data_IF_670187197090
#
_entry.id   IF_670187197090
#
_cell.length_a   1.000
_cell.length_b   1.000
_cell.length_c   1.000
_cell.angle_alpha   90.00
_cell.angle_beta   90.00
_cell.angle_gamma   90.00
#
_symmetry.space_group_name_H-M   'P 1'
#
loop_
_entity.id
_entity.type
_entity.pdbx_description
1 polymer ?
#
# COMPACT_ATOMS: atom_id res chain seq x y z
N UNK A 1 13.87 44.41 -2.51
CA UNK A 1 13.63 43.56 -1.64
C UNK A 1 12.62 42.49 -2.80
N UNK A 2 13.96 41.43 -3.24
CA UNK A 2 13.03 40.79 -4.31
C UNK A 2 12.78 39.58 -3.71
N UNK A 3 10.96 39.42 -3.55
CA UNK A 3 10.18 38.90 -2.97
C UNK A 3 10.60 37.09 -4.05
N UNK A 4 11.26 36.34 -3.83
CA UNK A 4 11.58 34.96 -3.89
C UNK A 4 10.91 34.16 -3.51
N UNK A 5 9.64 33.87 -3.49
CA UNK A 5 8.85 32.86 -3.66
C UNK A 5 8.07 32.33 -5.07
N UNK A 6 9.31 31.77 -5.47
CA UNK A 6 9.12 30.70 -6.64
C UNK A 6 8.95 29.75 -5.42
N UNK A 7 7.72 29.31 -5.36
CA UNK A 7 7.22 28.24 -4.80
C UNK A 7 7.81 27.03 -5.87
N UNK A 8 9.22 26.30 -4.39
CA UNK A 8 9.43 25.18 -4.96
C UNK A 8 9.20 23.90 -5.54
N UNK A 9 8.14 23.97 -6.78
CA UNK A 9 7.15 22.96 -6.81
C UNK A 9 7.69 21.59 -7.15
N UNK A 10 9.03 21.32 -6.44
CA UNK A 10 9.82 20.26 -7.33
C UNK A 10 9.06 19.19 -6.07
N UNK A 11 9.05 17.91 -6.68
CA UNK A 11 8.01 16.80 -6.40
C UNK A 11 9.01 16.26 -5.35
N UNK A 12 8.60 16.35 -4.18
CA UNK A 12 9.50 16.01 -2.71
C UNK A 12 9.33 14.36 -2.68
N UNK A 13 10.39 13.83 -2.28
CA UNK A 13 10.31 12.64 -1.45
C UNK A 13 9.96 12.34 -0.46
N UNK A 14 8.63 11.89 0.15
CA UNK A 14 8.61 12.08 1.48
C UNK A 14 9.73 10.73 2.41
N UNK A 15 9.46 11.45 3.70
CA UNK A 15 10.40 10.75 4.61
C UNK A 15 10.32 9.28 4.30
N UNK A 16 11.02 8.40 4.22
CA UNK A 16 10.81 6.65 4.08
C UNK A 16 10.46 6.48 5.86
N UNK A 17 9.76 5.95 6.50
CA UNK A 17 9.50 5.83 7.87
C UNK A 17 8.95 4.28 8.00
N UNK A 18 8.74 3.43 7.45
CA UNK A 18 8.63 1.82 7.73
C UNK A 18 8.09 1.01 6.55
N UNK A 19 7.77 0.15 6.57
CA UNK A 19 6.71 -0.71 5.78
C UNK A 19 5.67 -0.29 5.18
N UNK A 20 4.96 0.85 5.95
CA UNK A 20 3.77 1.19 6.03
C UNK A 20 3.78 2.28 4.82
N UNK A 21 4.94 3.13 4.29
CA UNK A 21 4.69 4.26 3.68
C UNK A 21 5.82 3.69 2.45
N UNK A 22 6.50 2.53 2.34
CA UNK A 22 7.49 2.30 1.12
C UNK A 22 7.03 1.83 0.07
N UNK A 23 5.79 1.85 -0.56
CA UNK A 23 5.15 1.63 -1.60
C UNK A 23 4.92 3.18 -2.20
N UNK A 24 4.55 4.12 -1.68
CA UNK A 24 4.59 5.58 -1.61
C UNK A 24 5.88 6.16 -1.84
N UNK A 25 6.80 5.86 -1.18
CA UNK A 25 8.08 6.15 -0.85
C UNK A 25 8.70 6.07 -2.56
N UNK A 26 8.97 4.50 -3.01
CA UNK A 26 9.20 4.23 -3.76
C UNK A 26 8.33 4.95 -5.08
N UNK A 27 7.45 4.67 -5.15
CA UNK A 27 6.88 5.51 -6.15
C UNK A 27 7.42 7.09 -6.83
N UNK A 28 7.25 8.10 -5.50
CA UNK A 28 8.00 9.32 -5.50
C UNK A 28 9.18 9.51 -5.74
N UNK A 29 9.95 8.29 -5.64
CA UNK A 29 11.34 8.67 -5.67
C UNK A 29 11.82 8.40 -6.92
N UNK A 30 11.59 7.35 -7.46
CA UNK A 30 11.60 6.51 -8.81
C UNK A 30 10.89 8.05 -9.94
N UNK A 31 9.71 8.81 -9.24
CA UNK A 31 8.88 9.74 -10.31
C UNK A 31 10.01 10.87 -9.81
N UNK A 32 10.29 11.12 -9.17
CA UNK A 32 11.38 12.26 -8.92
C UNK A 32 12.97 12.34 -9.37
N UNK A 33 13.14 11.22 -9.49
CA UNK A 33 14.96 10.69 -10.20
C UNK A 33 14.53 10.94 -11.81
N UNK A 34 13.36 10.30 -12.24
CA UNK A 34 12.94 10.19 -13.84
C UNK A 34 12.94 11.38 -14.37
N UNK A 35 12.07 12.56 -13.30
CA UNK A 35 11.47 14.10 -13.78
C UNK A 35 12.95 15.00 -13.87
N UNK A 36 14.12 14.48 -12.81
CA UNK A 36 15.31 14.93 -12.99
C UNK A 36 16.33 14.42 -13.91
N UNK A 37 15.71 13.73 -14.62
CA UNK A 37 17.09 12.67 -15.43
C UNK A 37 18.14 11.98 -14.35
N UNK A 38 18.08 11.47 -13.43
CA UNK A 38 18.40 10.76 -12.30
C UNK A 38 18.32 9.58 -12.38
N UNK A 39 17.16 9.32 -13.00
CA UNK A 39 17.23 7.53 -12.84
C UNK A 39 17.89 6.58 -12.99
N UNK A 40 18.89 7.35 -14.01
CA UNK A 40 19.88 5.92 -14.73
C UNK A 40 20.82 5.70 -13.75
N UNK A 41 20.79 6.21 -12.76
CA UNK A 41 22.31 5.89 -11.61
C UNK A 41 21.69 4.81 -10.32
N UNK A 42 20.03 5.08 -10.18
CA UNK A 42 19.76 3.52 -9.70
C UNK A 42 19.41 2.95 -10.24
N UNK A 43 19.30 2.87 -11.38
CA UNK A 43 18.89 1.25 -12.81
C UNK A 43 20.23 0.73 -12.55
N UNK A 44 21.44 1.50 -12.40
CA UNK A 44 22.92 1.35 -13.30
C UNK A 44 22.81 1.61 -14.38
N UNK A 45 22.56 2.08 -15.07
CA UNK A 45 22.44 2.31 -16.62
C UNK A 45 23.41 3.43 -16.98
N UNK A 46 23.49 4.39 -16.07
CA UNK A 46 25.04 5.44 -15.83
C UNK A 46 26.18 5.43 -15.98
N UNK A 47 27.03 5.56 -16.95
CA UNK A 47 27.95 5.16 -16.96
C UNK A 47 29.09 6.44 -16.88
N UNK A 48 30.17 6.53 -16.16
CA UNK A 48 30.92 7.95 -16.10
C UNK A 48 31.62 7.42 -17.54
N UNK A 49 31.98 9.29 -17.90
CA UNK A 49 32.35 9.33 -19.08
C UNK A 49 33.88 9.08 -19.57
N UNK A 50 34.73 8.66 -20.14
CA UNK A 50 35.91 7.93 -20.54
C UNK A 50 36.77 9.00 -21.51
N UNK A 51 37.93 8.81 -20.68
CA UNK A 51 38.93 9.83 -21.83
C UNK A 51 39.70 10.70 -21.00
N UNK A 52 40.86 11.68 -20.81
CA UNK A 52 41.83 12.59 -20.77
C UNK A 52 41.59 13.81 -21.03
N UNK A 53 40.82 14.26 -22.14
CA UNK A 53 40.58 15.30 -22.81
C UNK A 53 39.94 16.57 -22.02
N UNK A 54 40.16 17.63 -22.55
CA UNK A 54 39.42 18.38 -21.56
C UNK A 54 37.93 18.14 -21.41
N UNK A 55 37.07 17.98 -22.45
CA UNK A 55 35.71 17.96 -22.52
C UNK A 55 35.48 16.88 -21.79
N UNK A 56 36.19 15.56 -21.65
CA UNK A 56 36.15 14.51 -20.98
C UNK A 56 35.27 14.75 -19.68
N UNK A 57 36.83 15.31 -18.89
CA UNK A 57 37.59 16.17 -17.73
C UNK A 57 36.05 16.68 -16.94
N UNK A 58 35.55 17.32 -18.14
CA UNK A 58 34.00 18.67 -17.52
C UNK A 58 32.68 17.38 -17.94
N UNK A 59 32.76 16.83 -18.42
CA UNK A 59 31.78 15.61 -18.51
C UNK A 59 31.92 14.94 -16.94
N UNK A 60 32.90 14.32 -16.94
CA UNK A 60 33.01 13.68 -15.32
C UNK A 60 32.50 14.91 -14.24
N UNK A 61 33.00 16.01 -14.48
CA UNK A 61 32.20 16.86 -13.16
C UNK A 61 31.00 16.63 -13.58
N UNK A 62 30.18 16.76 -14.24
CA UNK A 62 28.80 16.78 -14.51
C UNK A 62 28.38 15.69 -14.07
N UNK A 63 29.00 14.67 -14.54
CA UNK A 63 28.58 13.30 -13.74
C UNK A 63 28.36 12.98 -12.54
N UNK A 64 29.62 13.53 -11.55
CA UNK A 64 29.66 13.64 -10.04
C UNK A 64 28.94 14.02 -10.07
N UNK A 65 28.60 15.65 -9.90
CA UNK A 65 27.75 16.49 -9.31
C UNK A 65 25.54 15.82 -9.50
N UNK A 66 25.56 15.19 -10.94
CA UNK A 66 24.24 14.54 -10.89
C UNK A 66 24.08 13.38 -10.15
N UNK A 67 25.33 12.34 -9.90
CA UNK A 67 25.27 11.16 -9.02
C UNK A 67 25.27 11.75 -7.60
N UNK A 68 25.99 12.85 -6.89
CA UNK A 68 25.49 13.77 -5.94
C UNK A 68 24.74 13.60 -5.81
N UNK A 69 23.87 14.64 -6.70
CA UNK A 69 22.26 15.06 -6.57
C UNK A 69 21.55 14.05 -5.93
N UNK A 70 21.59 13.15 -6.93
CA UNK A 70 20.73 11.39 -6.84
C UNK A 70 20.70 11.07 -5.15
N UNK A 71 22.19 10.84 -5.07
CA UNK A 71 22.63 10.36 -3.82
C UNK A 71 21.97 11.04 -2.29
N UNK A 72 21.85 12.66 -2.84
CA UNK A 72 21.60 13.44 -1.11
C UNK A 72 19.85 12.90 -1.58
N UNK A 73 19.06 13.35 -2.61
CA UNK A 73 17.90 13.32 -2.52
C UNK A 73 17.45 11.91 -2.56
N UNK A 74 18.12 10.76 -2.29
CA UNK A 74 17.73 9.72 -1.77
C UNK A 74 18.19 9.45 -0.08
N UNK A 75 19.33 10.02 0.29
CA UNK A 75 19.99 10.27 1.43
C UNK A 75 19.07 10.87 2.66
N UNK A 76 18.74 12.06 1.79
CA UNK A 76 17.52 12.71 2.78
C UNK A 76 16.30 12.08 3.02
N UNK A 77 15.85 11.39 2.23
CA UNK A 77 14.31 10.69 1.99
C UNK A 77 14.63 9.48 2.84
N UNK A 78 15.66 9.06 3.93
CA UNK A 78 16.20 7.47 4.40
C UNK A 78 16.38 7.83 5.88
N UNK A 79 16.40 8.79 5.85
CA UNK A 79 16.85 9.83 7.43
C UNK A 79 16.56 8.88 8.67
N UNK A 80 16.00 7.63 8.92
CA UNK A 80 16.11 7.30 10.17
C UNK A 80 17.37 6.43 10.04
N UNK A 81 18.13 6.98 11.04
CA UNK A 81 19.38 6.11 11.16
C UNK A 81 19.78 4.59 11.77
N UNK A 82 18.74 3.81 12.10
CA UNK A 82 17.76 2.47 12.00
C UNK A 82 18.17 1.77 10.26
N UNK A 83 17.49 2.57 9.63
CA UNK A 83 18.21 2.21 7.89
C UNK A 83 19.54 2.21 7.43
N UNK A 84 20.10 3.45 7.58
CA UNK A 84 21.23 3.58 7.28
C UNK A 84 21.93 2.36 8.25
N UNK A 85 21.89 2.00 9.25
CA UNK A 85 22.76 0.89 10.07
C UNK A 85 22.09 -0.33 9.56
N UNK A 86 21.13 -0.81 9.12
CA UNK A 86 20.86 -2.35 7.83
C UNK A 86 20.83 -2.28 7.05
N UNK A 87 21.11 -1.00 6.50
CA UNK A 87 21.97 -1.11 4.71
C UNK A 87 23.55 -1.26 5.17
N UNK A 88 23.58 -0.90 6.26
CA UNK A 88 25.57 -0.63 6.60
C UNK A 88 25.76 -1.79 7.19
N UNK A 89 24.81 -2.73 7.80
CA UNK A 89 25.45 -3.88 8.46
C UNK A 89 25.24 -5.12 7.68
N UNK A 90 24.18 -5.16 6.88
CA UNK A 90 23.88 -6.29 5.77
C UNK A 90 25.26 -6.33 4.63
N UNK A 91 26.10 -5.93 4.88
CA UNK A 91 27.52 -6.29 3.93
C UNK A 91 27.41 -4.87 2.90
N UNK A 92 26.58 -4.67 2.78
CA UNK A 92 26.72 -3.59 1.45
C UNK A 92 28.26 -1.92 1.91
N UNK A 93 28.17 -1.98 2.40
CA UNK A 93 29.76 -0.59 2.26
C UNK A 93 30.29 -0.70 3.63
N UNK A 94 31.67 -0.24 3.69
CA UNK A 94 32.57 0.18 4.70
C UNK A 94 31.92 0.82 5.60
N UNK A 95 31.21 0.61 6.79
CA UNK A 95 30.82 1.31 7.87
C UNK A 95 32.13 2.73 8.33
N UNK A 96 33.59 2.65 8.14
CA UNK A 96 34.48 3.38 8.43
C UNK A 96 34.81 4.57 7.38
N UNK A 97 33.92 4.88 6.80
CA UNK A 97 34.52 6.17 5.84
C UNK A 97 33.26 7.11 5.77
N UNK A 98 32.19 7.04 6.54
CA UNK A 98 31.29 8.08 6.58
C UNK A 98 32.10 10.09 7.36
N UNK A 99 33.03 10.08 7.41
CA UNK A 99 33.64 10.87 7.60
C UNK A 99 34.19 11.82 6.63
N UNK A 100 34.48 11.53 5.90
CA UNK A 100 35.61 11.26 4.44
C UNK A 100 34.40 10.75 3.39
N UNK A 101 33.57 11.79 2.64
CA UNK A 101 32.60 11.80 1.54
C UNK A 101 33.61 11.77 0.14
N UNK A 102 34.10 10.68 0.42
CA UNK A 102 34.90 10.90 -0.86
C UNK A 102 33.68 10.12 -1.89
N UNK A 103 33.39 10.67 -3.49
CA UNK A 103 32.54 11.18 -3.91
C UNK A 103 32.25 9.40 -4.93
N UNK A 104 33.43 8.64 -4.35
CA UNK A 104 33.58 7.28 -4.49
C UNK A 104 32.75 6.65 -4.08
N UNK A 105 32.20 6.93 -2.50
CA UNK A 105 31.28 6.20 -1.89
C UNK A 105 29.68 6.57 -1.69
N UNK A 106 29.63 7.66 -2.63
CA UNK A 106 28.14 8.40 -2.33
C UNK A 106 27.52 7.62 -3.66
N UNK A 107 27.00 6.18 -3.35
CA UNK A 107 26.57 5.85 -4.92
C UNK A 107 25.22 5.82 -4.77
N UNK A 108 24.31 6.42 -5.48
CA UNK A 108 22.92 6.09 -5.26
C UNK A 108 22.14 4.96 -5.48
N UNK A 109 23.07 4.31 -6.54
CA UNK A 109 22.48 2.58 -6.36
C UNK A 109 22.55 1.94 -5.35
N UNK A 110 23.70 2.05 -4.70
CA UNK A 110 23.67 1.43 -3.31
C UNK A 110 22.97 1.41 -2.31
N UNK A 111 22.42 2.76 -2.30
CA UNK A 111 21.02 3.12 -1.49
C UNK A 111 19.81 2.54 -1.76
N UNK A 112 19.89 3.06 -2.72
CA UNK A 112 18.38 2.26 -3.31
C UNK A 112 18.34 0.72 -3.34
N UNK A 113 19.44 -0.07 -3.53
CA UNK A 113 19.47 -1.93 -3.60
C UNK A 113 19.59 -1.90 -2.15
N UNK A 114 19.90 -1.23 -1.23
CA UNK A 114 20.14 -1.27 0.32
C UNK A 114 18.83 -1.59 0.88
N UNK A 115 17.69 -0.23 0.59
CA UNK A 115 16.34 -0.04 0.64
C UNK A 115 15.39 -1.43 0.35
N UNK A 116 16.02 -1.54 -1.23
CA UNK A 116 15.12 -2.71 -1.29
C UNK A 116 15.55 -4.13 -1.15
N UNK A 117 16.51 -4.34 -0.89
CA UNK A 117 16.90 -5.88 -0.06
C UNK A 117 16.20 -5.72 1.71
N UNK A 118 16.62 -4.33 2.21
CA UNK A 118 16.01 -4.80 3.79
C UNK A 118 14.78 -4.88 3.27
N UNK A 119 13.92 -4.02 2.26
CA UNK A 119 12.29 -4.18 2.06
C UNK A 119 11.83 -5.95 1.74
N UNK A 120 12.53 -6.61 0.91
CA UNK A 120 12.17 -7.45 0.51
C UNK A 120 12.77 -8.57 1.01
N UNK A 121 13.90 -8.62 2.03
CA UNK A 121 14.40 -9.71 2.85
C UNK A 121 13.84 -9.83 4.29
N UNK A 122 12.68 -10.17 4.30
CA UNK A 122 12.18 -10.84 5.45
C UNK A 122 11.79 -12.04 5.82
N UNK A 123 12.10 -12.21 6.81
CA UNK A 123 12.49 -13.94 7.47
C UNK A 123 11.21 -14.39 7.72
N UNK A 124 11.30 -15.67 7.29
CA UNK A 124 9.91 -17.03 7.85
C UNK A 124 8.30 -16.67 8.15
N UNK A 125 8.92 -16.26 9.54
CA UNK A 125 7.92 -16.51 10.31
C UNK A 125 7.24 -14.97 9.79
N UNK A 126 8.14 -13.64 9.16
CA UNK A 126 7.05 -12.65 9.18
C UNK A 126 6.12 -13.16 7.31
N UNK A 127 6.63 -13.85 6.65
CA UNK A 127 5.67 -14.16 5.40
C UNK A 127 4.91 -15.17 6.00
N UNK A 128 4.92 -15.95 7.20
CA UNK A 128 3.65 -16.85 7.76
C UNK A 128 2.46 -15.60 8.12
N UNK A 129 3.06 -15.07 8.84
CA UNK A 129 2.21 -13.90 9.56
C UNK A 129 1.62 -12.92 8.84
N UNK A 130 1.67 -12.48 7.44
CA UNK A 130 1.21 -11.94 6.49
C UNK A 130 0.55 -13.04 5.88
N UNK A 131 0.91 -14.18 5.48
CA UNK A 131 -0.17 -15.24 5.11
C UNK A 131 -1.37 -15.72 6.23
N UNK A 132 -0.95 -15.77 6.69
CA UNK A 132 -2.01 -16.07 7.71
C UNK A 132 -2.70 -14.76 7.84
N UNK A 133 -2.74 -13.46 8.27
CA UNK A 133 -3.20 -12.20 8.10
C UNK A 133 -4.23 -12.21 6.80
N UNK A 134 -3.44 -12.77 5.35
CA UNK A 134 -4.11 -12.64 4.12
C UNK A 134 -5.35 -13.21 4.42
N UNK A 135 -5.20 -14.90 5.08
CA UNK A 135 -6.57 -15.60 5.25
C UNK A 135 -7.39 -15.30 5.99
N UNK A 136 -7.19 -14.61 6.87
CA UNK A 136 -7.98 -13.96 8.46
C UNK A 136 -8.41 -12.51 8.36
N UNK A 137 -8.06 -11.94 7.16
CA UNK A 137 -8.33 -10.55 6.99
C UNK A 137 -9.88 -10.14 6.80
N UNK A 138 -10.51 -9.26 7.42
CA UNK A 138 -12.38 -9.57 7.70
C UNK A 138 -12.42 -8.11 6.94
N UNK A 139 -13.31 -7.66 6.20
CA UNK A 139 -14.27 -6.58 5.95
C UNK A 139 -14.03 -5.46 6.94
N UNK A 140 -15.11 -6.30 8.41
CA UNK A 140 -15.35 -5.46 9.00
C UNK A 140 -14.31 -4.38 10.33
N UNK A 141 -12.79 -5.28 9.49
CA UNK A 141 -11.76 -4.47 10.31
C UNK A 141 -11.17 -3.54 10.43
N UNK A 142 -11.85 -3.09 9.12
CA UNK A 142 -11.50 -1.84 8.46
C UNK A 142 -12.75 -0.59 8.43
N UNK A 143 -12.57 0.57 8.16
CA UNK A 143 -13.43 1.66 7.80
C UNK A 143 -14.53 1.64 6.57
N UNK A 144 -13.82 1.19 6.05
CA UNK A 144 -14.66 1.16 4.21
C UNK A 144 -13.72 -0.29 3.77
N UNK A 145 -14.69 -0.60 2.64
CA UNK A 145 -14.07 -1.79 1.49
C UNK A 145 -12.53 -1.49 0.99
N UNK A 146 -12.44 0.06 0.52
CA UNK A 146 -11.17 0.17 0.20
C UNK A 146 -9.70 0.23 1.36
N UNK A 147 -10.11 -0.06 1.78
CA UNK A 147 -9.56 -0.28 3.31
C UNK A 147 -8.73 -1.68 3.38
N UNK A 148 -9.82 -2.04 3.49
CA UNK A 148 -9.83 -3.83 3.08
C UNK A 148 -8.78 -4.08 2.02
N UNK A 149 -9.56 -4.23 0.65
CA UNK A 149 -8.84 -4.40 -0.52
C UNK A 149 -7.73 -3.75 -0.68
N UNK A 150 -7.18 -2.85 0.00
CA UNK A 150 -5.65 -2.05 -0.13
C UNK A 150 -4.96 -2.86 0.64
N UNK A 151 -5.31 -3.14 1.77
CA UNK A 151 -4.35 -3.81 2.75
C UNK A 151 -4.50 -5.31 2.19
N UNK A 152 -5.41 -6.12 1.51
CA UNK A 152 -5.36 -7.12 0.94
C UNK A 152 -4.28 -7.60 -0.08
N UNK A 153 -4.26 -6.56 -1.44
CA UNK A 153 -3.41 -6.28 -2.45
C UNK A 153 -1.68 -5.89 -1.53
N UNK A 154 -2.01 -5.31 -0.53
CA UNK A 154 -0.31 -4.89 0.08
C UNK A 154 -0.13 -6.24 0.53
N UNK A 155 -0.44 -6.92 1.17
CA UNK A 155 -0.39 -8.05 1.13
C UNK A 155 0.39 -9.17 0.87
N UNK A 156 -0.52 -9.14 -0.49
CA UNK A 156 -0.34 -10.38 -1.57
C UNK A 156 1.37 -9.44 -2.31
N UNK A 157 1.13 -8.39 -2.85
CA UNK A 157 2.47 -7.45 -3.56
C UNK A 157 3.67 -7.66 -2.17
N UNK A 158 3.45 -7.57 -1.05
CA UNK A 158 4.36 -8.30 0.06
C UNK A 158 4.97 -9.51 0.09
N UNK A 159 3.72 -10.22 0.30
CA UNK A 159 4.40 -11.86 -0.14
C UNK A 159 5.34 -12.09 -1.71
N UNK A 160 4.49 -12.02 -2.79
CA UNK A 160 5.48 -11.96 -3.65
C UNK A 160 6.53 -11.56 -4.30
N UNK A 161 6.91 -9.97 -3.27
CA UNK A 161 8.38 -9.44 -3.60
C UNK A 161 9.23 -10.41 -2.42
N UNK A 162 8.58 -11.23 -1.66
CA UNK A 162 9.13 -12.26 -0.49
C UNK A 162 9.30 -13.36 -1.19
N UNK A 163 8.86 -13.56 -2.88
CA UNK A 163 9.34 -15.19 -2.98
C UNK A 163 8.86 -15.95 -3.04
N UNK A 164 7.07 -15.47 -2.93
CA UNK A 164 5.92 -16.17 -2.20
C UNK A 164 4.51 -15.95 -3.08
N UNK A 165 4.70 -16.02 -4.26
CA UNK A 165 3.37 -15.51 -4.98
C UNK A 165 2.05 -16.32 -4.58
N UNK A 166 0.93 -15.09 -4.15
CA UNK A 166 0.19 -15.56 -3.90
C UNK A 166 -0.74 -15.83 -5.51
N UNK A 167 -1.30 -17.05 -5.85
CA UNK A 167 -2.15 -17.32 -7.33
C UNK A 167 -3.59 -16.66 -6.85
N UNK A 168 -3.78 -15.80 -7.86
CA UNK A 168 -5.30 -15.47 -8.21
C UNK A 168 -6.63 -16.11 -7.46
N UNK A 169 -6.70 -17.47 -7.76
CA UNK A 169 -7.91 -17.97 -6.71
C UNK A 169 -7.69 -18.05 -5.70
N UNK A 170 -6.40 -17.88 -4.98
CA UNK A 170 -6.21 -18.14 -3.51
C UNK A 170 -6.71 -16.97 -2.97
N UNK A 171 -5.89 -15.61 -4.08
CA UNK A 171 -6.52 -14.42 -3.48
C UNK A 171 -8.39 -13.92 -3.46
N UNK A 172 -9.08 -14.05 -4.45
CA UNK A 172 -10.29 -14.12 -4.95
C UNK A 172 -11.03 -15.16 -3.27
N UNK A 173 -10.23 -16.11 -2.79
CA UNK A 173 -10.94 -17.26 -1.84
C UNK A 173 -10.81 -16.34 -0.68
N UNK A 174 -10.08 -15.85 -0.52
CA UNK A 174 -9.13 -14.55 0.68
C UNK A 174 -10.04 -13.57 0.55
N UNK A 175 -10.71 -12.93 -0.20
CA UNK A 175 -11.87 -11.78 -0.43
C UNK A 175 -13.01 -11.90 0.00
N UNK A 176 -13.32 -13.00 -0.77
CA UNK A 176 -14.45 -13.64 -0.39
C UNK A 176 -14.88 -14.25 1.18
N UNK A 177 -14.08 -15.09 1.54
CA UNK A 177 -13.73 -15.12 2.83
C UNK A 177 -13.84 -14.06 4.38
N UNK A 178 -13.41 -13.29 3.55
CA UNK A 178 -12.95 -11.83 4.44
C UNK A 178 -14.34 -11.04 4.51
N UNK A 179 -15.24 -11.15 3.12
CA UNK A 179 -16.68 -10.28 3.51
C UNK A 179 -17.58 -11.11 3.94
N UNK A 180 -17.76 -12.57 3.55
CA UNK A 180 -18.57 -13.31 4.45
C UNK A 180 -18.66 -13.48 5.55
N UNK A 181 -20.26 -13.74 6.04
CA UNK A 181 -21.05 -14.72 5.58
C UNK A 181 -22.43 -14.16 5.36
N UNK A 182 -22.82 -12.72 5.69
CA UNK A 182 -24.38 -11.94 5.58
C UNK A 182 -24.33 -11.40 4.23
N UNK A 183 -23.65 -11.56 3.37
CA UNK A 183 -23.42 -10.79 1.84
C UNK A 183 -23.42 -11.74 0.95
N UNK A 184 -24.62 -12.53 0.85
CA UNK A 184 -25.03 -13.32 -0.61
C UNK A 184 -25.38 -12.37 -1.60
N UNK A 185 -25.22 -11.30 -1.53
CA UNK A 185 -25.59 -10.05 -3.03
C UNK A 185 -24.75 -10.97 -4.21
N UNK A 186 -25.13 -11.76 -4.94
CA UNK A 186 -24.20 -11.96 -6.48
C UNK A 186 -24.20 -11.01 -7.05
N UNK A 187 -23.97 -9.65 -6.84
CA UNK A 187 -23.99 -8.45 -7.37
C UNK A 187 -22.75 -7.89 -6.75
N UNK A 188 -22.82 -7.93 -5.48
CA UNK A 188 -21.12 -7.88 -4.69
C UNK A 188 -20.20 -8.95 -5.03
N UNK A 189 -20.17 -10.08 -4.89
CA UNK A 189 -19.59 -10.86 -5.72
C UNK A 189 -18.63 -10.38 -7.24
N UNK A 190 -19.88 -10.50 -8.15
CA UNK A 190 -19.42 -10.26 -9.24
C UNK A 190 -19.16 -9.30 -9.51
N UNK A 191 -18.94 -7.83 -8.98
CA UNK A 191 -18.32 -6.65 -9.20
C UNK A 191 -17.07 -6.84 -8.09
N UNK A 192 -16.87 -7.16 -7.11
CA UNK A 192 -15.31 -7.85 -7.08
C UNK A 192 -14.72 -8.55 -7.67
N UNK A 193 -15.01 -9.43 -8.53
CA UNK A 193 -14.58 -10.27 -9.54
C UNK A 193 -14.01 -8.99 -10.83
N UNK A 194 -15.30 -8.39 -11.40
CA UNK A 194 -14.89 -7.96 -12.15
C UNK A 194 -13.28 -6.74 -12.06
N UNK A 195 -14.00 -6.38 -10.86
CA UNK A 195 -12.95 -4.88 -10.15
C UNK A 195 -11.53 -5.75 -10.01
N UNK A 196 -11.22 -6.70 -9.58
CA UNK A 196 -9.96 -7.67 -9.51
C UNK A 196 -9.08 -7.83 -10.66
N UNK A 197 -10.34 -7.49 -11.87
CA UNK A 197 -9.40 -7.83 -12.84
C UNK A 197 -8.69 -6.73 -13.27
N UNK A 198 -9.83 -5.09 -13.11
CA UNK A 198 -9.40 -4.43 -13.83
C UNK A 198 -7.96 -3.74 -12.85
N UNK A 199 -7.78 -3.88 -11.58
CA UNK A 199 -6.96 -3.47 -10.84
C UNK A 199 -5.55 -4.24 -10.77
N UNK A 200 -5.56 -5.47 -11.84
CA UNK A 200 -4.10 -5.49 -12.51
C UNK A 200 -3.99 -4.47 -13.35
N UNK A 201 -4.69 -3.51 -14.09
CA UNK A 201 -4.09 -2.53 -15.27
C UNK A 201 -3.94 -1.73 -14.12
N UNK A 202 -2.96 -0.26 -14.82
CA UNK A 202 -1.69 0.44 -14.25
C UNK A 202 -2.79 1.84 -13.73
N UNK A 203 -4.43 1.88 -13.79
CA UNK A 203 -5.48 3.01 -13.42
C UNK A 203 -5.42 3.16 -12.10
N UNK A 204 -4.64 2.39 -11.60
CA UNK A 204 -5.24 2.10 -9.55
C UNK A 204 -5.46 3.26 -9.15
N UNK A 205 -5.10 4.31 -9.22
CA UNK A 205 -5.78 5.58 -7.89
C UNK A 205 -7.15 6.29 -8.01
N UNK A 206 -7.87 6.26 -9.78
CA UNK A 206 -8.75 7.07 -9.29
C UNK A 206 -9.81 5.95 -9.78
N UNK A 207 -9.21 4.88 -10.08
CA UNK A 207 -10.88 3.97 -10.08
C UNK A 207 -10.93 3.36 -8.88
N UNK A 208 -10.43 3.01 -8.19
CA UNK A 208 -10.65 3.38 -6.17
C UNK A 208 -11.63 3.77 -5.60
N UNK A 209 -11.34 5.24 -5.95
CA UNK A 209 -12.26 6.01 -5.26
C UNK A 209 -13.50 6.20 -5.76
N UNK A 210 -13.88 6.09 -6.79
CA UNK A 210 -15.39 6.02 -7.77
C UNK A 210 -15.89 5.02 -7.08
N UNK A 211 -15.52 4.16 -7.27
CA UNK A 211 -15.64 2.30 -5.90
C UNK A 211 -16.06 2.39 -4.94
N UNK A 212 -15.35 2.99 -4.38
CA UNK A 212 -15.57 3.28 -2.74
C UNK A 212 -16.60 3.59 -2.46
N UNK A 213 -17.62 4.84 -3.35
CA UNK A 213 -18.37 5.40 -3.12
C UNK A 213 -19.43 4.80 -3.84
N UNK A 214 -19.36 3.81 -4.78
CA UNK A 214 -20.42 3.03 -5.20
C UNK A 214 -20.56 1.58 -4.27
N UNK A 215 -19.63 0.89 -4.30
CA UNK A 215 -19.77 -0.83 -2.74
C UNK A 215 -20.57 0.55 -1.79
N UNK A 216 -20.02 1.35 -1.01
CA UNK A 216 -20.14 1.97 0.16
C UNK A 216 -22.07 2.33 0.17
N UNK A 217 -21.86 3.09 -1.18
CA UNK A 217 -23.51 3.13 -1.54
C UNK A 217 -24.58 2.19 -1.47
N UNK A 218 -23.51 0.86 -1.66
CA UNK A 218 -24.78 -0.28 -1.67
C UNK A 218 -24.94 -0.99 -0.46
N UNK A 219 -23.84 -0.47 0.16
CA UNK A 219 -23.77 -1.50 1.33
C UNK A 219 -24.57 -0.78 2.70
N UNK A 220 -24.44 0.82 2.47
CA UNK A 220 -25.48 1.32 3.36
C UNK A 220 -26.85 0.99 3.02
N UNK A 221 -26.82 1.22 1.25
CA UNK A 221 -28.55 0.83 1.14
C UNK A 221 -29.01 -1.13 1.69
N UNK A 222 -27.95 -1.55 1.54
CA UNK A 222 -28.54 -3.19 2.47
C UNK A 222 -28.75 -2.40 3.61
N UNK A 223 -27.39 -2.08 4.47
CA UNK A 223 -27.99 -2.28 5.69
C UNK A 223 -28.84 -1.21 6.33
N UNK A 224 -29.40 -0.52 5.48
CA UNK A 224 -31.06 0.68 5.67
C UNK A 224 -32.14 -0.35 5.62
N UNK A 225 -32.03 -1.93 4.35
CA UNK A 225 -33.28 -2.58 4.12
C UNK A 225 -33.34 -3.65 5.25
N UNK A 226 -31.92 -4.06 5.43
CA UNK A 226 -32.12 -4.95 6.93
C UNK A 226 -32.30 -4.19 7.92
N UNK A 227 -31.97 -2.57 8.52
CA UNK A 227 -32.72 -2.11 9.72
C UNK A 227 -34.37 -1.94 9.67
N UNK A 228 -35.00 -1.99 8.03
CA UNK A 228 -36.15 -1.49 8.28
C UNK A 228 -37.19 -3.10 8.11
N UNK A 229 -36.24 -3.96 7.61
CA UNK A 229 -37.03 -5.79 7.62
C UNK A 229 -37.26 -5.98 9.18
N UNK A 230 -35.61 -5.75 9.98
CA UNK A 230 -35.99 -5.61 11.49
C UNK A 230 -36.62 -4.67 12.43
N UNK A 231 -37.53 -3.86 11.77
CA UNK A 231 -38.69 -2.90 12.18
C UNK A 231 -40.30 -3.47 11.86
N UNK A 232 -40.11 -4.16 10.84
CA UNK A 232 -41.15 -4.62 10.42
C UNK A 232 -41.53 -6.43 11.12
N UNK A 233 -40.48 -7.24 11.34
CA UNK A 233 -40.80 -7.79 12.47
C UNK A 233 -41.34 -7.47 13.56
N UNK A 234 -40.23 -6.38 14.54
CA UNK A 234 -41.06 -5.68 15.58
C UNK A 234 -42.00 -5.46 15.56
N UNK A 235 -42.74 -4.78 14.64
CA UNK A 235 -44.30 -4.39 14.79
C UNK A 235 -45.39 -5.43 14.27
N UNK A 236 -44.92 -6.65 13.59
CA UNK A 236 -46.15 -7.84 13.57
C UNK A 236 -45.41 -8.54 14.65
N UNK A 237 -44.85 -8.44 15.94
CA UNK A 237 -44.51 -9.26 16.82
C UNK A 237 -45.80 -8.33 18.03
N UNK A 238 -46.33 -7.52 17.70
CA UNK A 238 -47.79 -6.78 18.71
C UNK A 238 -48.80 -6.83 18.50
N UNK A 239 -49.00 -8.03 17.82
CA UNK A 239 -50.89 -8.45 17.84
C UNK A 239 -51.30 -9.42 18.63
N UNK A 240 -51.16 -9.32 19.65
CA UNK A 240 -52.24 -10.43 20.62
C UNK A 240 -53.01 -9.40 21.31
N UNK A 241 -53.74 -8.89 21.20
CA UNK A 241 -55.29 -9.47 21.29
C UNK A 241 -55.86 -9.19 22.66
N UNK A 242 -56.31 -8.01 23.13
CA UNK A 242 -57.50 -7.47 23.91
C UNK A 242 -58.64 -7.47 23.41
N UNK A 243 -59.73 -8.00 23.65
CA UNK A 243 -60.91 -8.45 23.23
C UNK A 243 -61.70 -9.24 23.66
N UNK A 244 -62.86 -9.34 24.89
CA UNK A 244 -63.67 -10.00 24.78
C UNK A 244 -63.61 -11.43 25.91
N UNK A 245 -63.90 -11.82 27.50
CA UNK A 245 -65.12 -11.28 27.65
C UNK A 245 -65.87 -12.70 28.09
N UNK A 246 -65.88 -12.96 29.25
CA UNK A 246 -67.03 -13.73 29.83
C UNK A 246 -68.19 -14.64 30.31
N UNK A 247 -67.77 -15.56 30.95
CA UNK A 247 -68.85 -16.37 31.62
C UNK A 247 -68.81 -18.15 31.48
N UNK A 248 -69.12 -18.30 32.54
CA UNK A 248 -69.87 -19.76 33.29
C UNK A 248 -68.36 -20.91 32.80
N UNK A 249 -68.85 -21.80 34.42
CA UNK A 249 -69.52 -22.06 35.11
C UNK A 249 -69.04 -23.57 35.89
N UNK A 250 -69.01 -23.50 37.04
CA UNK A 250 -68.52 -24.90 37.63
C UNK A 250 -69.86 -25.56 37.91
N UNK A 251 -69.74 -27.12 37.48
CA UNK A 251 -70.27 -28.02 38.21
C UNK A 251 -69.26 -29.35 38.92
N UNK A 252 -69.32 -29.71 39.56
CA UNK A 252 -68.83 -31.11 40.69
C UNK A 252 -69.51 -31.98 40.13
N UNK A 253 -69.61 -33.27 39.87
CA UNK A 253 -69.94 -34.29 40.31
C UNK A 253 -68.73 -35.49 40.56
#
# INVERSE_FOLDING_TARGET
MCDSSDDDDRPEIPMLQGEENFEIWECLAINTLKTLGLEGFIRGTETPPLGNTPEAIQALRGFKNRRWKAWNLLNQSILIARFHHLIYIDGYGPYDQLDDCDPKFCDPKFLWDGVQSWYNNIDKKTKLDFLRELTSIHYRQFGDIVAFLNRAQWLRRRLERAGMPIADEMMKTCLYGGVSPYYHSKTLETRIIERYNDLNSQEMISGIRKFSKDIQRELNIYQQEQQEMKRLRDRNGHSSGHGGGSRQGGRRY
#
